data_IF_142267946629
#
_entry.id   IF_142267946629
#
_cell.length_a   1.000
_cell.length_b   1.000
_cell.length_c   1.000
_cell.angle_alpha   90.00
_cell.angle_beta   90.00
_cell.angle_gamma   90.00
#
_symmetry.space_group_name_H-M   'P 1'
#
loop_
_entity.id
_entity.type
_entity.pdbx_description
1 polymer ?
#
# COMPACT_ATOMS: atom_id res chain seq x y z
N UNK A 1 -4.50 10.78 4.34
CA UNK A 1 -3.96 10.81 3.42
C UNK A 1 -2.55 9.86 3.26
N UNK A 2 -2.03 9.26 2.48
CA UNK A 2 -0.84 8.60 2.10
C UNK A 2 0.30 9.04 1.77
N UNK A 3 1.28 8.52 2.34
CA UNK A 3 2.54 8.87 1.94
C UNK A 3 3.66 8.02 1.83
N UNK A 4 4.15 7.66 0.32
CA UNK A 4 5.19 6.28 0.00
C UNK A 4 6.42 7.08 -0.76
N UNK A 5 7.31 6.79 0.20
CA UNK A 5 8.74 7.53 -0.21
C UNK A 5 9.88 6.45 -0.19
N UNK A 6 10.74 6.49 -1.20
CA UNK A 6 11.75 5.58 -1.26
C UNK A 6 11.27 3.93 -1.35
N UNK A 7 9.98 3.30 -1.41
CA UNK A 7 9.56 2.38 -0.90
C UNK A 7 10.60 0.80 -2.07
N UNK A 8 10.95 0.57 -0.81
CA UNK A 8 12.06 -0.99 -1.81
C UNK A 8 11.48 -2.29 -0.64
N UNK A 9 11.12 -3.23 -1.21
CA UNK A 9 11.01 -4.65 -0.70
C UNK A 9 11.61 -5.76 -1.92
N UNK A 10 11.95 -6.82 -1.22
CA UNK A 10 12.83 -8.23 -1.72
C UNK A 10 11.68 -9.09 -0.51
N UNK A 11 10.96 -10.51 -1.41
CA UNK A 11 11.22 -11.19 -1.04
C UNK A 11 11.76 -12.37 -0.01
N UNK A 12 11.78 -12.77 0.78
CA UNK A 12 13.24 -13.69 1.20
C UNK A 12 13.12 -14.58 0.02
N UNK A 13 14.41 -15.38 -0.48
CA UNK A 13 15.10 -15.88 -1.34
C UNK A 13 14.89 -15.30 -2.95
N UNK A 14 14.53 -14.26 -2.92
CA UNK A 14 14.41 -13.83 -4.36
C UNK A 14 15.77 -12.40 -4.24
N UNK A 15 16.67 -13.00 -5.37
CA UNK A 15 17.50 -11.99 -6.06
C UNK A 15 17.40 -10.63 -6.26
N UNK A 16 16.25 -10.60 -6.45
CA UNK A 16 16.13 -9.62 -7.44
C UNK A 16 14.72 -8.61 -6.43
N UNK A 17 14.84 -7.35 -6.00
CA UNK A 17 13.88 -6.54 -5.75
C UNK A 17 12.52 -6.45 -6.18
N UNK A 18 11.36 -6.53 -5.41
CA UNK A 18 10.36 -6.53 -6.05
C UNK A 18 9.68 -5.14 -6.22
N UNK A 19 10.10 -4.22 -4.93
CA UNK A 19 9.70 -3.42 -5.62
C UNK A 19 11.16 -1.86 -5.47
N UNK A 20 11.51 -1.01 -6.14
CA UNK A 20 12.96 -0.68 -6.45
C UNK A 20 11.90 0.43 -6.11
N UNK A 21 12.14 1.37 -5.27
CA UNK A 21 12.15 2.86 -4.89
C UNK A 21 10.91 3.32 -5.32
N UNK A 22 9.73 2.83 -5.18
CA UNK A 22 8.51 3.93 -5.27
C UNK A 22 7.91 4.80 -4.53
N UNK A 23 7.74 5.86 -4.80
CA UNK A 23 6.90 7.12 -4.52
C UNK A 23 5.80 7.12 -5.06
N UNK A 24 4.92 7.71 -4.59
CA UNK A 24 3.20 8.14 -4.48
C UNK A 24 3.13 8.90 -3.09
N UNK A 25 2.02 9.57 -3.25
CA UNK A 25 1.15 10.45 -2.42
C UNK A 25 -0.25 10.01 -3.17
N UNK A 26 -1.18 9.97 -1.96
CA UNK A 26 -3.07 9.48 -1.94
C UNK A 26 -3.35 10.56 -1.31
N UNK A 27 -4.32 11.40 -1.87
CA UNK A 27 -4.81 12.91 -0.66
C UNK A 27 -5.83 12.54 -0.06
N UNK A 28 -7.09 12.33 0.74
CA UNK A 28 -7.82 12.18 1.52
C UNK A 28 -9.12 12.39 0.07
N UNK A 29 -9.82 11.06 -0.23
CA UNK A 29 -11.05 11.12 -0.86
C UNK A 29 -10.58 10.54 -2.30
N UNK A 30 -9.39 10.45 -2.53
CA UNK A 30 -8.64 9.88 -3.71
C UNK A 30 -9.17 8.48 -3.94
N UNK A 31 -9.19 8.22 -5.20
CA UNK A 31 -9.33 6.46 -5.49
C UNK A 31 -8.07 6.17 -5.88
N UNK A 32 -7.54 5.38 -5.79
CA UNK A 32 -5.95 5.05 -6.32
C UNK A 32 -5.79 3.56 -6.87
N UNK A 33 -5.22 3.43 -8.08
CA UNK A 33 -5.40 2.44 -8.06
C UNK A 33 -3.74 2.14 -8.72
N UNK A 34 -2.86 0.61 -8.73
CA UNK A 34 -2.23 0.11 -9.08
C UNK A 34 -2.30 -0.34 -10.59
N UNK A 35 -1.69 -0.25 -11.61
CA UNK A 35 -1.86 -0.53 -12.91
C UNK A 35 -1.01 -1.40 -13.80
N UNK A 36 -0.57 -2.02 -14.54
CA UNK A 36 0.83 -2.93 -14.69
C UNK A 36 0.70 -4.39 -15.11
N UNK A 37 1.59 -5.40 -15.57
CA UNK A 37 1.80 -6.35 -16.15
C UNK A 37 1.83 -7.24 -14.35
N UNK A 38 1.75 -8.78 -14.63
CA UNK A 38 1.89 -9.75 -13.52
C UNK A 38 3.52 -9.28 -12.95
N UNK A 39 3.07 -9.22 -11.43
CA UNK A 39 4.85 -9.41 -11.20
C UNK A 39 5.31 -8.18 -11.06
N UNK A 40 4.85 -6.99 -11.65
CA UNK A 40 5.52 -5.41 -10.95
C UNK A 40 5.26 -5.11 -9.96
N UNK A 41 4.65 -6.08 -8.59
CA UNK A 41 4.58 -5.32 -7.12
C UNK A 41 3.79 -4.64 -6.90
N UNK A 42 2.57 -4.37 -7.75
CA UNK A 42 1.19 -4.23 -7.31
C UNK A 42 0.77 -4.67 -6.12
N UNK A 43 0.19 -6.03 -6.12
CA UNK A 43 -0.33 -6.69 -4.76
C UNK A 43 0.63 -6.73 -3.88
N UNK A 44 2.05 -6.94 -4.12
CA UNK A 44 3.12 -6.61 -3.12
C UNK A 44 2.75 -5.35 -1.89
N UNK A 45 2.84 -4.30 -2.92
CA UNK A 45 2.69 -2.70 -2.68
C UNK A 45 1.68 -2.97 -1.53
N UNK A 46 0.43 -2.96 -2.47
CA UNK A 46 -0.63 -3.26 -1.36
C UNK A 46 -0.55 -4.20 0.13
N UNK A 47 -0.09 -5.41 -0.07
CA UNK A 47 0.33 -5.90 1.37
C UNK A 47 1.15 -5.52 2.07
N UNK A 48 2.10 -4.76 1.71
CA UNK A 48 2.52 -3.84 2.24
C UNK A 48 1.94 -2.44 2.95
N UNK A 49 1.11 -1.92 2.50
CA UNK A 49 0.18 -0.77 2.71
C UNK A 49 -0.98 -1.06 3.62
N UNK A 50 -1.19 -2.51 3.80
CA UNK A 50 -2.20 -3.28 4.54
C UNK A 50 -1.59 -3.31 6.08
N UNK A 51 -0.21 -3.36 5.95
CA UNK A 51 0.36 -3.87 7.30
C UNK A 51 0.82 -5.54 7.03
N UNK A 52 0.52 -6.24 6.07
CA UNK A 52 0.61 -7.76 6.24
C UNK A 52 2.07 -8.18 5.97
N UNK A 53 2.67 -7.39 5.13
CA UNK A 53 4.20 -7.62 4.17
C UNK A 53 4.97 -6.40 5.23
N UNK A 54 5.87 -6.82 6.11
CA UNK A 54 6.81 -6.17 6.73
C UNK A 54 8.34 -5.80 6.68
N UNK A 55 9.16 -5.81 6.86
CA UNK A 55 10.50 -5.51 6.56
C UNK A 55 10.76 -5.02 5.12
N UNK A 56 10.14 -3.69 4.59
CA UNK A 56 9.86 -2.75 3.65
C UNK A 56 11.30 -1.97 4.33
N UNK A 57 12.22 -1.76 3.12
CA UNK A 57 12.71 -0.38 3.68
C UNK A 57 12.03 1.04 2.85
N UNK A 58 12.40 2.43 3.53
CA UNK A 58 11.69 3.37 2.59
C UNK A 58 10.80 3.42 3.88
N UNK A 59 9.76 5.10 3.61
CA UNK A 59 8.84 5.53 4.57
C UNK A 59 7.29 5.48 4.02
N UNK A 60 6.53 4.82 4.93
CA UNK A 60 5.29 4.95 4.37
C UNK A 60 4.50 6.10 5.81
N UNK A 61 3.76 6.73 5.97
CA UNK A 61 3.03 7.37 6.62
C UNK A 61 1.19 7.70 6.06
N UNK A 62 0.59 6.89 7.12
CA UNK A 62 -0.77 7.07 6.54
C UNK A 62 -1.97 7.70 7.37
N UNK A 63 -2.13 8.80 7.42
CA UNK A 63 -3.09 9.63 8.19
C UNK A 63 -2.02 10.51 9.19
N UNK A 64 -0.78 10.66 8.58
CA UNK A 64 0.47 11.38 9.23
C UNK A 64 0.83 10.29 10.46
N UNK A 65 1.21 9.32 10.19
CA UNK A 65 1.52 8.63 11.29
C UNK A 65 2.16 7.41 10.73
N UNK A 66 3.23 7.20 11.09
CA UNK A 66 4.37 5.99 10.40
C UNK A 66 3.94 4.43 10.34
N UNK A 67 3.49 3.63 9.17
CA UNK A 67 2.84 2.61 9.05
C UNK A 67 3.74 1.63 9.89
N UNK A 68 4.86 1.46 10.41
CA UNK A 68 5.53 0.67 11.13
C UNK A 68 5.03 0.91 12.89
N UNK A 69 4.42 1.79 12.83
CA UNK A 69 3.78 2.33 14.29
C UNK A 69 2.53 2.09 14.80
N UNK A 70 1.59 1.52 13.40
CA UNK A 70 0.42 1.50 13.66
C UNK A 70 0.15 0.40 14.31
N UNK A 71 -0.87 0.24 15.01
CA UNK A 71 -1.29 -1.10 15.67
C UNK A 71 -2.61 -1.26 15.04
N UNK A 72 -3.22 -2.88 15.64
CA UNK A 72 -4.93 -3.02 14.99
C UNK A 72 -5.43 -2.26 14.36
N UNK A 73 -5.84 -0.91 15.07
CA UNK A 73 -6.97 -0.45 14.91
C UNK A 73 -6.69 0.28 13.50
N UNK A 74 -6.10 -0.09 12.89
CA UNK A 74 -5.57 0.60 11.24
C UNK A 74 -6.63 -0.15 10.20
N UNK A 75 -6.89 -1.18 10.61
CA UNK A 75 -7.82 -2.01 9.40
C UNK A 75 -9.28 -1.28 9.62
N UNK A 76 -9.74 -1.38 10.52
CA UNK A 76 -10.81 -0.60 10.62
C UNK A 76 -10.62 0.88 9.47
N UNK A 77 -10.04 1.22 9.16
CA UNK A 77 -10.12 2.76 8.57
C UNK A 77 -9.50 3.10 7.01
N UNK A 78 -9.15 1.81 6.72
CA UNK A 78 -8.62 1.08 5.16
C UNK A 78 -9.45 0.20 4.71
N UNK A 79 -10.40 0.46 3.68
CA UNK A 79 -10.81 -0.23 2.67
C UNK A 79 -10.28 -0.81 1.47
N UNK A 80 -10.05 -1.96 1.23
CA UNK A 80 -9.11 -2.10 0.21
C UNK A 80 -9.96 -3.34 -0.42
N UNK A 81 -10.50 -2.91 -1.65
CA UNK A 81 -11.38 -3.71 -2.81
C UNK A 81 -10.43 -4.05 -3.81
N UNK A 82 -10.56 -5.28 -3.81
CA UNK A 82 -9.72 -6.14 -5.39
C UNK A 82 -10.67 -6.62 -5.99
N UNK A 83 -11.02 -5.79 -7.01
CA UNK A 83 -11.99 -5.77 -7.84
C UNK A 83 -11.27 -6.25 -9.11
N UNK A 84 -11.34 -7.70 -9.82
CA UNK A 84 -10.82 -7.84 -11.01
C UNK A 84 -11.25 -7.27 -12.10
N UNK A 85 -10.96 -5.96 -12.58
CA UNK A 85 -11.01 -5.96 -13.76
C UNK A 85 -9.86 -6.54 -14.96
N UNK A 86 -10.11 -6.54 -16.12
CA UNK A 86 -9.67 -7.46 -17.12
C UNK A 86 -8.09 -7.44 -17.79
N UNK A 87 -7.24 -6.54 -17.28
CA UNK A 87 -5.85 -5.56 -17.05
C UNK A 87 -5.16 -5.63 -15.85
N UNK A 88 -5.84 -6.02 -14.90
CA UNK A 88 -5.04 -6.31 -13.35
C UNK A 88 -4.77 -5.02 -12.52
N UNK A 89 -6.42 -4.16 -13.12
CA UNK A 89 -6.19 -3.02 -11.73
C UNK A 89 -6.44 -3.85 -10.53
N UNK A 90 -5.63 -3.17 -9.54
CA UNK A 90 -6.06 -3.24 -7.86
C UNK A 90 -6.48 -2.06 -7.38
N UNK A 91 -7.69 -1.81 -6.56
CA UNK A 91 -7.94 -0.49 -6.20
C UNK A 91 -7.98 -0.20 -4.71
N UNK A 92 -7.30 0.95 -4.03
CA UNK A 92 -7.79 1.22 -3.04
C UNK A 92 -8.53 2.19 -2.29
N UNK A 93 -9.65 2.51 -1.48
CA UNK A 93 -10.31 2.95 -1.30
C UNK A 93 -10.17 3.75 0.43
N UNK A 94 -10.00 4.81 0.35
CA UNK A 94 -10.17 5.52 2.24
C UNK A 94 -10.99 5.65 2.46
N UNK A 95 -11.91 5.30 3.50
CA UNK A 95 -13.29 5.86 3.48
C UNK A 95 -13.02 6.48 5.31
N UNK A 96 -13.10 7.38 5.37
CA UNK A 96 -13.32 7.87 7.04
C UNK A 96 -14.03 6.59 7.76
N UNK A 97 -14.12 6.02 8.90
CA UNK A 97 -15.36 5.77 9.71
C UNK A 97 -14.93 7.19 10.54
N UNK A 98 -16.15 7.57 10.72
CA UNK A 98 -16.93 8.75 11.78
C UNK A 98 -16.57 8.16 12.93
N UNK A 99 -15.81 7.88 13.43
CA UNK A 99 -15.35 7.46 14.90
C UNK A 99 -16.66 8.84 15.82
N UNK A 100 -17.97 8.11 16.18
CA UNK A 100 -18.18 8.63 17.22
C UNK A 100 -17.68 10.02 18.35
#
# INVERSE_FOLDING_TARGET
>A
MIEVKDLHFTYQGNREQTIKGLEFTIKKGEIFGFLGPSGAGKSTTQKILLGILKGYSGSIKVFGRNLKELRSDYYERVEVSTGMVAYGICSLRLKRLSLP
#
